data_IF_456697602437
#
_entry.id   IF_456697602437
#
_cell.length_a   1.000
_cell.length_b   1.000
_cell.length_c   1.000
_cell.angle_alpha   90.00
_cell.angle_beta   90.00
_cell.angle_gamma   90.00
#
_symmetry.space_group_name_H-M   'P 1'
#
loop_
_entity.id
_entity.type
_entity.pdbx_description
1 polymer ?
#
# COMPACT_ATOMS: atom_id res chain seq x y z
N UNK A 1 24.39 -9.52 -10.54
CA UNK A 1 24.65 -9.63 -9.55
C UNK A 1 23.72 -9.28 -8.22
N UNK A 2 23.14 -10.69 -7.74
CA UNK A 2 21.65 -10.14 -6.40
C UNK A 2 22.62 -9.81 -5.12
N UNK A 3 22.74 -8.53 -4.89
CA UNK A 3 22.76 -8.44 -3.81
C UNK A 3 22.24 -9.11 -2.38
N UNK A 4 22.77 -9.28 -1.67
CA UNK A 4 22.17 -9.98 -0.26
C UNK A 4 20.79 -9.52 0.16
N UNK A 5 20.93 -8.21 0.24
CA UNK A 5 19.33 -7.03 0.11
C UNK A 5 18.20 -7.30 -0.93
N UNK A 6 18.67 -7.94 -1.89
CA UNK A 6 17.71 -7.28 -2.88
C UNK A 6 17.41 -6.19 -3.34
N UNK A 7 16.94 -5.76 -4.42
CA UNK A 7 16.27 -4.45 -4.15
C UNK A 7 14.94 -4.11 -3.32
N UNK A 8 15.82 -3.09 -2.18
CA UNK A 8 14.68 -2.90 -0.60
C UNK A 8 14.54 -1.45 -1.46
N UNK A 9 13.61 -1.04 -1.55
CA UNK A 9 12.90 0.40 -1.47
C UNK A 9 12.93 1.30 -0.55
N UNK A 10 14.06 2.24 -0.41
CA UNK A 10 14.19 3.25 0.40
C UNK A 10 13.13 4.26 0.13
N UNK A 11 12.52 5.31 1.38
CA UNK A 11 11.80 6.06 0.97
C UNK A 11 12.19 7.15 2.22
N UNK A 12 12.43 8.44 1.48
CA UNK A 12 12.53 9.44 2.21
C UNK A 12 11.66 10.52 2.07
N UNK A 13 11.02 11.54 3.50
CA UNK A 13 9.69 12.04 3.66
C UNK A 13 8.60 11.46 3.00
N UNK A 14 7.71 12.04 3.18
CA UNK A 14 5.91 11.85 2.78
C UNK A 14 6.03 10.95 1.18
N UNK A 15 5.32 9.80 0.98
CA UNK A 15 5.18 9.67 -0.51
C UNK A 15 3.55 9.11 -0.73
N UNK A 16 2.98 9.71 -2.06
CA UNK A 16 2.09 9.12 -1.81
C UNK A 16 2.07 7.35 -2.65
N UNK A 17 0.99 6.24 -2.11
CA UNK A 17 0.88 5.21 -2.34
C UNK A 17 0.23 4.90 -3.25
N UNK A 18 0.08 4.68 -4.58
CA UNK A 18 -1.05 4.19 -5.16
C UNK A 18 -1.26 2.78 -5.43
N UNK A 19 -2.29 2.54 -5.33
CA UNK A 19 -3.04 0.51 -5.76
C UNK A 19 -3.87 0.95 -7.35
N UNK A 20 -3.06 0.16 -8.16
CA UNK A 20 -3.51 0.11 -9.30
C UNK A 20 -4.44 -1.45 -8.91
N UNK A 21 -5.94 -0.87 -9.54
CA UNK A 21 -6.82 -2.10 -8.98
C UNK A 21 -7.67 -2.42 -9.82
N UNK A 22 -8.30 -3.08 -10.66
CA UNK A 22 -9.34 -3.62 -11.93
C UNK A 22 -10.50 -4.64 -11.28
N UNK A 23 -11.27 -4.00 -11.60
CA UNK A 23 -12.53 -5.12 -11.67
C UNK A 23 -13.46 -4.72 -12.57
N UNK A 24 -13.09 -5.51 -13.52
CA UNK A 24 -14.83 -4.78 -14.71
C UNK A 24 -15.89 -5.86 -14.74
N UNK A 25 -15.99 -6.99 -13.86
CA UNK A 25 -17.13 -7.60 -13.63
C UNK A 25 -18.01 -6.92 -12.43
N UNK A 26 -17.48 -6.74 -11.09
CA UNK A 26 -18.40 -6.53 -10.69
C UNK A 26 -17.99 -5.00 -9.50
N UNK A 27 -16.93 -4.80 -10.22
CA UNK A 27 -16.29 -3.10 -9.45
C UNK A 27 -15.51 -3.30 -8.39
N UNK A 28 -14.79 -1.96 -8.35
CA UNK A 28 -14.15 -2.01 -6.84
C UNK A 28 -14.50 -1.22 -5.77
N UNK A 29 -14.95 -1.78 -4.80
CA UNK A 29 -16.02 -1.59 -3.59
C UNK A 29 -14.65 -0.76 -2.93
N UNK A 30 -13.75 -0.70 -2.60
CA UNK A 30 -13.15 -0.20 -1.89
C UNK A 30 -11.30 -0.89 -1.62
N UNK A 31 -10.57 0.51 -1.21
CA UNK A 31 -9.17 -0.44 -0.90
C UNK A 31 -9.17 0.06 0.29
N UNK A 32 -8.00 -0.87 0.91
CA UNK A 32 -7.52 -0.49 2.52
C UNK A 32 -6.02 -0.33 2.56
N UNK A 33 -5.38 0.75 3.07
CA UNK A 33 -3.98 0.82 3.00
C UNK A 33 -3.35 0.65 4.33
N UNK A 34 -2.38 -0.60 5.05
CA UNK A 34 -1.83 -0.93 6.19
C UNK A 34 -0.70 -0.48 6.32
N UNK A 35 0.05 0.05 7.02
CA UNK A 35 1.72 0.00 7.64
C UNK A 35 1.69 -1.14 9.08
N UNK A 36 2.59 -1.97 9.01
CA UNK A 36 2.84 -3.32 9.85
C UNK A 36 1.45 -3.66 10.33
N UNK A 37 0.63 -3.95 9.93
CA UNK A 37 -0.68 -4.42 10.39
C UNK A 37 -1.91 -3.60 10.48
N UNK A 38 -0.74 -2.29 11.02
CA UNK A 38 -2.61 -1.25 11.28
C UNK A 38 -3.44 -0.48 10.21
N UNK A 39 -4.54 -0.40 10.21
CA UNK A 39 -5.49 0.78 9.18
C UNK A 39 -4.77 1.91 9.16
N UNK A 40 -4.27 2.08 7.97
CA UNK A 40 -4.16 3.50 7.86
C UNK A 40 -4.84 4.72 7.04
N UNK A 41 -5.36 4.09 5.57
CA UNK A 41 -6.90 4.83 4.92
C UNK A 41 -7.40 3.75 4.02
N UNK A 42 -8.59 4.58 3.92
CA UNK A 42 -9.46 3.70 2.86
C UNK A 42 -10.01 4.35 2.04
N UNK A 43 -9.73 4.17 0.78
CA UNK A 43 -10.21 4.80 -0.55
C UNK A 43 -11.57 4.05 -1.02
N UNK A 44 -12.74 4.45 -1.69
CA UNK A 44 -13.80 4.12 -1.87
C UNK A 44 -14.30 4.27 -3.44
N UNK A 45 -13.13 4.76 -4.27
CA UNK A 45 -13.30 5.62 -5.06
C UNK A 45 -11.57 5.50 -5.79
N UNK A 46 -11.54 5.48 -7.26
CA UNK A 46 -10.42 5.95 -8.52
C UNK A 46 -10.16 7.28 -7.76
N UNK A 47 -8.44 7.68 -8.06
CA UNK A 47 -7.45 7.18 -7.90
C UNK A 47 -7.67 6.40 -6.46
N UNK A 48 -6.97 5.36 -6.49
CA UNK A 48 -7.06 4.43 -5.61
C UNK A 48 -5.68 4.83 -4.48
N UNK A 49 -5.41 6.17 -4.01
CA UNK A 49 -4.42 6.26 -3.32
C UNK A 49 -4.73 6.65 -2.13
N UNK A 50 -2.88 7.12 -0.75
CA UNK A 50 -2.68 7.86 0.01
C UNK A 50 -2.10 8.01 0.22
N UNK A 51 -1.98 9.94 0.66
CA UNK A 51 -0.53 10.55 1.43
C UNK A 51 0.06 9.53 2.79
N UNK A 52 1.18 9.20 2.23
CA UNK A 52 1.56 8.34 3.55
C UNK A 52 3.02 9.41 4.05
N UNK A 53 2.49 10.25 5.18
CA UNK A 53 3.12 11.02 6.05
C UNK A 53 3.46 11.37 7.21
N UNK A 54 2.83 10.16 7.52
CA UNK A 54 3.18 9.57 9.54
C UNK A 54 4.84 9.29 9.36
N UNK A 55 5.27 9.54 10.27
CA UNK A 55 6.42 9.45 10.92
C UNK A 55 6.44 7.61 10.74
N UNK A 56 7.99 7.35 10.06
CA UNK A 56 8.25 6.02 9.99
C UNK A 56 9.33 5.63 9.89
N UNK A 57 10.36 4.62 10.41
CA UNK A 57 11.70 4.49 10.82
C UNK A 57 11.93 3.29 10.59
N UNK A 58 13.21 2.59 9.43
CA UNK A 58 13.34 1.12 9.49
C UNK A 58 12.70 0.77 8.66
N UNK A 59 12.61 -0.22 8.79
CA UNK A 59 11.58 -1.99 8.08
C UNK A 59 10.62 -1.74 8.25
N UNK A 60 9.43 -1.37 7.83
CA UNK A 60 7.46 -1.14 7.18
C UNK A 60 7.36 -1.95 6.11
N UNK A 61 6.14 -2.55 6.69
CA UNK A 61 5.41 -3.43 5.44
C UNK A 61 4.45 -2.83 5.48
N UNK A 62 4.15 -1.79 4.10
CA UNK A 62 3.26 -1.72 3.60
C UNK A 62 2.05 -2.58 2.77
N UNK A 63 1.08 -2.77 3.26
CA UNK A 63 0.03 -4.17 2.71
C UNK A 63 -1.27 -2.86 1.88
N UNK A 64 -1.60 -3.88 0.95
CA UNK A 64 -3.01 -3.07 0.62
C UNK A 64 -3.95 -4.34 0.26
N UNK A 65 -5.32 -3.92 0.51
CA UNK A 65 -6.52 -4.93 0.74
C UNK A 65 -7.45 -4.41 -0.51
N UNK A 66 -7.58 -4.87 -1.72
CA UNK A 66 -8.67 -4.37 -2.29
C UNK A 66 -10.01 -5.23 -2.26
N UNK A 67 -11.56 -4.69 -2.02
CA UNK A 67 -12.33 -5.59 -2.12
C UNK A 67 -13.44 -5.29 -3.32
N UNK A 68 -13.46 -6.07 -3.69
CA UNK A 68 -14.80 -5.56 -4.59
C UNK A 68 -16.31 -5.99 -4.50
N UNK A 69 -17.05 -5.49 -4.76
CA UNK A 69 -18.99 -5.65 -4.91
C UNK A 69 -19.06 -7.17 -5.06
N UNK A 70 -18.54 -8.18 -5.01
CA UNK A 70 -18.70 -9.30 -5.30
C UNK A 70 -18.12 -10.22 -3.92
N UNK A 71 -17.96 -9.09 -2.57
CA UNK A 71 -16.91 -9.85 -1.90
C UNK A 71 -15.87 -10.21 -2.20
N UNK A 72 -15.26 -10.70 -2.95
CA UNK A 72 -13.56 -11.15 -2.91
C UNK A 72 -12.48 -10.02 -2.57
N UNK A 73 -11.65 -10.27 -2.79
CA UNK A 73 -10.40 -9.55 -2.39
C UNK A 73 -9.53 -9.99 -3.20
N UNK A 74 -7.98 -8.98 -3.53
CA UNK A 74 -6.91 -8.97 -3.88
C UNK A 74 -6.39 -8.52 -2.75
N UNK A 75 -4.44 -8.86 -2.39
CA UNK A 75 -3.86 -8.44 -1.36
C UNK A 75 -2.42 -8.35 -2.10
N UNK A 76 -1.60 -6.84 -2.11
CA UNK A 76 -0.32 -6.70 -2.73
C UNK A 76 0.47 -6.23 -0.99
N UNK A 77 1.69 -6.71 -0.73
CA UNK A 77 2.27 -6.53 0.35
C UNK A 77 3.83 -6.36 -0.48
N UNK A 78 4.80 -4.96 0.26
CA UNK A 78 5.65 -4.21 0.41
C UNK A 78 6.22 -4.21 1.48
N UNK A 79 7.94 -4.44 1.48
CA UNK A 79 9.08 -4.05 2.62
C UNK A 79 9.22 -3.06 2.37
N UNK A 80 9.69 -1.80 2.82
CA UNK A 80 10.26 -0.89 2.64
C UNK A 80 10.84 -0.32 3.91
N UNK A 81 12.29 0.52 3.42
CA UNK A 81 12.92 1.02 4.65
C UNK A 81 12.54 2.50 4.41
N UNK A 82 11.48 3.25 5.49
CA UNK A 82 11.28 4.55 5.76
C UNK A 82 12.40 5.34 6.14
N UNK A 83 12.17 6.56 6.38
CA UNK A 83 12.66 7.87 7.03
C UNK A 83 11.84 8.74 6.74
N UNK A 84 10.49 8.77 7.06
CA UNK A 84 9.53 10.49 7.12
C UNK A 84 9.90 10.49 9.06
N UNK A 85 10.02 11.79 8.60
CA UNK A 85 10.34 12.37 10.31
C UNK A 85 9.09 13.61 10.20
#
# INVERSE_FOLDING_TARGET
>A
MKTLLGTTTIIVGAITIEAAVTDEVSGVNKTEFYVNGVLKHTAYAPPYEWLWEERALFLNAIKVIAYNNAGNTAVAEVRVIAFIL
#
